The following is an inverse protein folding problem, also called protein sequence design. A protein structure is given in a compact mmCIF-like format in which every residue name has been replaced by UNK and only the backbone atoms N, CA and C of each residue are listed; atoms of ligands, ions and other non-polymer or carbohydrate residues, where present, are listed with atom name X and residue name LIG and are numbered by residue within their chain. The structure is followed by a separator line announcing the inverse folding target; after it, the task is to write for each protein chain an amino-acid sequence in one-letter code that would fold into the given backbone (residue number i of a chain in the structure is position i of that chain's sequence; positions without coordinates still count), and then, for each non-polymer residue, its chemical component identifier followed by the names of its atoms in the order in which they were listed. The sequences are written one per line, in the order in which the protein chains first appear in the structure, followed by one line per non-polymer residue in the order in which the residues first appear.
data_IF_485377744406
#
_entry.id   IF_485377744406
#
_cell.length_a   1.000
_cell.length_b   1.000
_cell.length_c   1.000
_cell.angle_alpha   90.00
_cell.angle_beta   90.00
_cell.angle_gamma   90.00
#
_symmetry.space_group_name_H-M   'P 1'
#
loop_
_entity.id
_entity.type
_entity.pdbx_description
1 polymer ?
#
# COMPACT_ATOMS: atom_id res chain seq x y z
N UNK A 1 16.21 55.50 4.21
CA UNK A 1 14.35 55.05 4.87
C UNK A 1 13.95 54.22 3.53
N UNK A 2 14.96 53.13 3.64
CA UNK A 2 14.05 51.91 2.47
C UNK A 2 14.96 50.60 2.66
N UNK A 3 14.87 50.07 3.50
CA UNK A 3 15.64 48.38 3.50
C UNK A 3 14.87 47.56 4.38
N UNK A 4 13.29 46.81 4.50
CA UNK A 4 12.99 45.72 5.02
C UNK A 4 11.68 45.33 4.34
N UNK A 5 11.84 44.69 3.33
CA UNK A 5 10.84 43.54 2.94
C UNK A 5 10.98 42.51 1.71
N UNK A 6 11.89 41.84 1.77
CA UNK A 6 12.40 40.52 1.14
C UNK A 6 13.30 38.91 1.84
N UNK A 7 11.72 39.01 2.53
CA UNK A 7 12.30 37.52 3.30
C UNK A 7 11.13 36.99 3.96
N UNK A 8 10.38 37.11 3.04
CA UNK A 8 8.70 36.09 3.67
C UNK A 8 8.38 35.32 2.40
N UNK A 9 9.01 34.91 1.63
CA UNK A 9 8.67 33.83 0.48
C UNK A 9 8.97 32.72 0.19
N UNK A 10 9.62 32.19 0.67
CA UNK A 10 10.59 30.96 0.72
C UNK A 10 10.14 29.84 1.51
N UNK A 11 9.10 29.62 2.26
CA UNK A 11 8.75 29.02 3.22
C UNK A 11 7.57 28.25 2.46
N UNK A 12 8.08 27.43 1.55
CA UNK A 12 7.16 26.12 0.89
C UNK A 12 7.08 25.33 1.99
N UNK A 13 5.58 25.27 2.58
CA UNK A 13 5.61 23.92 4.04
C UNK A 13 5.70 21.92 3.41
N UNK A 14 7.06 22.10 4.09
CA UNK A 14 7.14 20.41 4.33
C UNK A 14 5.65 19.56 4.16
N UNK A 15 5.13 19.11 3.66
CA UNK A 15 4.28 18.10 3.42
C UNK A 15 4.48 16.93 4.44
N UNK A 16 3.91 16.91 5.91
CA UNK A 16 4.65 15.68 7.02
C UNK A 16 3.60 14.33 6.44
N UNK A 17 2.59 14.81 5.39
CA UNK A 17 1.75 13.69 5.40
C UNK A 17 1.46 14.02 3.71
N UNK A 18 1.20 12.54 3.44
CA UNK A 18 0.23 12.52 1.82
C UNK A 18 -0.59 13.11 2.07
N UNK A 19 -1.51 13.92 0.92
CA UNK A 19 -2.52 14.08 0.22
C UNK A 19 -3.64 12.74 0.70
N UNK A 20 -4.97 12.75 0.66
CA UNK A 20 -6.31 11.69 0.83
C UNK A 20 -6.69 11.15 -0.45
N UNK A 21 -5.83 11.68 -1.30
CA UNK A 21 -6.87 11.67 -2.55
C UNK A 21 -5.37 10.28 -3.38
N UNK A 22 -6.15 9.19 -3.78
CA UNK A 22 -5.84 8.27 -4.67
C UNK A 22 -5.67 9.04 -5.70
N UNK A 23 -4.28 9.24 -6.94
CA UNK A 23 -4.20 9.65 -8.38
C UNK A 23 -4.10 8.31 -8.94
N UNK A 24 -4.49 8.75 -10.52
CA UNK A 24 -4.50 7.36 -11.27
C UNK A 24 -3.31 6.43 -11.36
N UNK A 25 -2.37 6.98 -10.92
CA UNK A 25 -1.11 6.34 -11.06
C UNK A 25 -0.76 5.52 -9.69
N UNK A 26 -1.34 6.18 -8.69
CA UNK A 26 -1.36 5.45 -7.19
C UNK A 26 -2.30 4.01 -7.41
N UNK A 27 -3.85 4.49 -7.95
CA UNK A 27 -4.26 3.01 -8.15
C UNK A 27 -3.99 2.17 -8.84
N UNK A 28 -3.27 2.89 -10.31
CA UNK A 28 -2.32 1.06 -11.18
C UNK A 28 -1.04 0.47 -10.01
N UNK A 29 -0.74 1.27 -9.64
CA UNK A 29 0.05 0.93 -8.30
C UNK A 29 -0.48 -0.25 -7.63
N UNK A 30 -1.20 0.54 -6.82
CA UNK A 30 -2.13 -0.53 -5.85
C UNK A 30 -2.86 -1.60 -6.02
N UNK A 31 -3.39 -1.47 -7.83
CA UNK A 31 -3.50 -2.84 -8.52
C UNK A 31 -2.82 -3.60 -8.84
N UNK A 32 -1.42 -3.61 -9.30
CA UNK A 32 -0.25 -4.15 -9.54
C UNK A 32 0.13 -5.09 -8.04
N UNK A 33 0.24 -4.48 -6.86
CA UNK A 33 0.26 -4.50 -5.59
C UNK A 33 -0.81 -5.86 -4.98
N UNK A 34 -1.53 -5.50 -5.40
CA UNK A 34 -2.82 -6.22 -4.81
C UNK A 34 -2.50 -7.47 -6.12
N UNK A 35 -2.40 -7.87 -7.09
CA UNK A 35 -2.34 -8.70 -8.03
C UNK A 35 -1.19 -9.78 -7.86
N UNK A 36 0.20 -8.84 -7.54
CA UNK A 36 1.10 -9.66 -6.96
C UNK A 36 1.14 -10.53 -5.86
N UNK A 37 0.65 -9.72 -4.61
CA UNK A 37 0.41 -10.76 -3.03
C UNK A 37 -0.73 -11.76 -3.73
N UNK A 38 -1.56 -11.30 -4.16
CA UNK A 38 -2.93 -12.33 -4.41
C UNK A 38 -2.15 -13.59 -5.15
N UNK A 39 -1.64 -13.21 -6.24
CA UNK A 39 -0.63 -14.40 -6.85
C UNK A 39 0.55 -15.08 -6.01
N UNK A 40 1.28 -14.12 -5.26
CA UNK A 40 2.27 -15.26 -4.78
C UNK A 40 1.74 -15.91 -3.79
N UNK A 41 0.54 -15.34 -3.04
CA UNK A 41 0.01 -16.51 -2.04
C UNK A 41 -0.34 -18.30 -2.46
N UNK A 42 -1.54 -17.74 -4.03
CA UNK A 42 -1.66 -18.68 -4.86
C UNK A 42 -0.84 -19.68 -5.10
N UNK A 43 0.48 -19.20 -5.65
CA UNK A 43 1.57 -19.87 -6.02
C UNK A 43 2.48 -20.41 -4.62
N UNK A 44 2.51 -19.85 -3.57
CA UNK A 44 3.56 -20.38 -2.41
C UNK A 44 2.41 -21.44 -2.12
N UNK A 45 1.48 -21.57 -2.29
CA UNK A 45 0.24 -22.69 -1.51
C UNK A 45 0.16 -24.00 -2.07
N UNK A 46 -0.30 -23.67 -3.64
CA UNK A 46 0.46 -24.66 -4.78
C UNK A 46 1.46 -25.33 -4.80
N UNK A 47 2.95 -24.80 -4.82
CA UNK A 47 4.37 -25.19 -3.93
C UNK A 47 4.35 -26.14 -2.65
N UNK A 48 3.92 -25.67 -1.89
CA UNK A 48 3.85 -26.18 -0.73
C UNK A 48 3.09 -27.49 -0.74
N UNK A 49 1.94 -27.40 -1.86
CA UNK A 49 1.22 -29.16 -1.98
C UNK A 49 2.06 -30.16 -2.71
N UNK A 50 3.04 -29.52 -3.55
CA UNK A 50 4.01 -30.45 -4.40
C UNK A 50 5.15 -30.57 -3.92
N UNK A 51 5.20 -30.34 -2.41
CA UNK A 51 6.91 -30.18 -1.92
C UNK A 51 6.38 -31.53 -1.08
N UNK A 52 7.72 -32.21 -1.19
CA UNK A 52 7.88 -33.51 -0.26
C UNK A 52 8.80 -32.99 0.74
N UNK A 53 9.75 -32.08 0.68
CA UNK A 53 10.21 -31.57 1.44
C UNK A 53 9.32 -30.87 3.15
N UNK A 54 9.55 -31.24 4.01
CA UNK A 54 8.84 -30.71 5.18
C UNK A 54 9.40 -29.33 5.66
N UNK A 55 11.03 -29.57 5.21
CA UNK A 55 11.24 -27.66 5.38
C UNK A 55 10.71 -26.78 4.49
N UNK A 56 11.21 -27.18 3.35
CA UNK A 56 10.55 -26.32 2.20
C UNK A 56 9.14 -26.11 1.89
N UNK A 57 7.71 -26.86 2.54
CA UNK A 57 6.76 -26.96 2.99
C UNK A 57 6.69 -25.98 3.99
N UNK A 58 7.32 -25.52 4.67
CA UNK A 58 7.03 -24.82 5.81
C UNK A 58 7.05 -23.42 5.32
N UNK A 59 8.30 -22.99 4.38
CA UNK A 59 8.77 -22.16 3.83
C UNK A 59 7.76 -21.22 2.93
N UNK A 60 7.07 -22.32 1.93
CA UNK A 60 6.29 -21.93 1.44
C UNK A 60 4.91 -21.44 1.88
N UNK A 61 4.21 -22.06 3.01
CA UNK A 61 3.01 -21.57 4.05
C UNK A 61 3.22 -20.30 4.41
N UNK A 62 4.49 -20.04 5.37
CA UNK A 62 5.08 -18.66 5.68
C UNK A 62 4.63 -17.75 4.89
N UNK A 63 5.21 -18.29 3.71
CA UNK A 63 5.49 -17.14 2.44
C UNK A 63 4.13 -16.72 2.07
N UNK A 64 2.87 -17.43 1.44
CA UNK A 64 2.35 -17.55 1.67
C UNK A 64 0.91 -16.56 2.38
N UNK A 65 1.05 -17.02 3.72
CA UNK A 65 0.20 -16.20 4.84
C UNK A 65 0.92 -14.93 4.95
N UNK A 66 2.17 -14.77 4.35
CA UNK A 66 2.69 -12.84 4.72
C UNK A 66 2.12 -12.41 3.51
N UNK A 67 2.04 -12.83 2.08
CA UNK A 67 1.63 -12.62 1.11
C UNK A 67 -0.28 -12.14 1.82
N UNK A 68 -0.82 -12.87 2.00
CA UNK A 68 -2.16 -12.62 2.10
C UNK A 68 -2.42 -11.74 3.39
N UNK A 69 -1.39 -11.81 4.46
CA UNK A 69 -1.41 -10.62 5.29
C UNK A 69 -1.68 -9.13 4.42
N UNK A 70 -0.27 -9.20 3.35
CA UNK A 70 -0.20 -7.87 3.11
C UNK A 70 -1.51 -7.24 1.92
N UNK A 71 -1.98 -8.60 1.23
CA UNK A 71 -3.39 -8.33 0.39
C UNK A 71 -4.40 -7.96 1.46
N UNK A 72 -4.36 -8.42 2.18
CA UNK A 72 -5.74 -7.59 3.33
C UNK A 72 -5.57 -6.49 4.08
N UNK A 73 -4.46 -6.11 4.28
CA UNK A 73 -4.05 -4.82 4.89
C UNK A 73 -4.33 -3.68 3.80
N UNK A 74 -3.53 -3.98 2.28
CA UNK A 74 -3.63 -3.09 1.20
C UNK A 74 -5.57 -2.86 1.01
N UNK A 75 -6.39 -3.94 1.06
CA UNK A 75 -7.78 -3.84 1.42
C UNK A 75 -8.43 -2.99 2.49
N UNK A 76 -7.94 -2.92 3.57
CA UNK A 76 -8.13 -2.55 4.92
C UNK A 76 -7.98 -0.89 4.33
N UNK A 77 -7.04 -0.56 4.02
CA UNK A 77 -6.69 0.64 3.92
C UNK A 77 -7.56 1.42 2.55
N UNK A 78 -7.68 1.09 1.26
CA UNK A 78 -9.00 1.28 0.74
C UNK A 78 -10.04 1.14 0.97
N UNK A 79 -10.62 0.52 1.96
CA UNK A 79 -11.96 0.43 2.27
C UNK A 79 -12.00 1.99 3.15
N UNK A 80 -10.90 2.07 4.21
CA UNK A 80 -10.85 3.04 5.32
C UNK A 80 -10.67 4.67 4.41
N UNK A 81 -9.79 5.00 2.71
CA UNK A 81 -9.85 6.08 2.36
C UNK A 81 -11.80 6.60 1.41
N UNK A 82 -12.00 5.21 0.89
CA UNK A 82 -13.34 5.14 0.76
C UNK A 82 -14.28 5.84 1.43
N UNK A 83 -14.41 5.59 2.77
CA UNK A 83 -15.36 5.92 4.19
C UNK A 83 -15.03 7.31 4.44
N UNK A 84 -13.48 7.68 4.14
CA UNK A 84 -13.04 9.36 4.81
C UNK A 84 -13.62 10.18 3.57
N UNK A 85 -13.52 9.54 2.23
CA UNK A 85 -14.00 10.89 0.93
C UNK A 85 -15.45 10.95 0.60
N UNK A 86 -16.36 9.97 1.46
CA UNK A 86 -17.64 10.18 1.49
C UNK A 86 -18.00 11.11 2.70
N UNK A 87 -17.65 10.84 3.81
CA UNK A 87 -17.68 12.08 5.13
C UNK A 87 -17.24 13.68 4.78
N UNK A 88 -16.22 13.55 3.86
CA UNK A 88 -15.69 14.74 3.50
C UNK A 88 -16.89 15.52 2.20
N UNK A 89 -17.53 15.06 1.42
CA UNK A 89 -18.84 15.64 0.53
C UNK A 89 -20.17 15.95 1.47
N UNK A 90 -20.07 15.65 2.37
CA UNK A 90 -21.17 16.02 3.13
C UNK A 90 -20.88 17.28 3.62
#
# INVERSE_FOLDING_TARGET
MQQQNMNMQNQQGIMQQPPAVISTKDALYLTDMLSWNLLACKKAHFYAQQCQDQELKTHFEQCGQMHQRHYEQLLVHLNQQSQQNFMGMQ
#
